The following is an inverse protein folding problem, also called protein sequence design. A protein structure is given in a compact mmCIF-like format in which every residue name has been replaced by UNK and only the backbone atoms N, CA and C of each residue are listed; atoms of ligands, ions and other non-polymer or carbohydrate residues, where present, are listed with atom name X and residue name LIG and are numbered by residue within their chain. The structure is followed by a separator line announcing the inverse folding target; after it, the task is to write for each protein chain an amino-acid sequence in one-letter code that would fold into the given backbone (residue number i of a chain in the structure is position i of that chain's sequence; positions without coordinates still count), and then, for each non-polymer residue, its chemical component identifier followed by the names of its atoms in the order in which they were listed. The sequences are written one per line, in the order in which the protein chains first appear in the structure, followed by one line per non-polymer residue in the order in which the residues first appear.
data_IF_353549129847
#
_entry.id   IF_353549129847
#
_cell.length_a   1.000
_cell.length_b   1.000
_cell.length_c   1.000
_cell.angle_alpha   90.00
_cell.angle_beta   90.00
_cell.angle_gamma   90.00
#
_symmetry.space_group_name_H-M   'P 1'
#
loop_
_entity.id
_entity.type
_entity.pdbx_description
1 polymer ?
#
# COMPACT_ATOMS: atom_id res chain seq x y z
N UNK A 1 -4.63 13.73 0.12
CA UNK A 1 -6.02 14.67 0.15
C UNK A 1 -6.99 13.66 -0.58
N UNK A 2 -6.70 13.29 -1.77
CA UNK A 2 -7.73 12.16 -2.71
C UNK A 2 -8.59 11.14 -1.84
N UNK A 3 -7.55 10.53 -1.56
CA UNK A 3 -7.72 9.40 -1.02
C UNK A 3 -8.33 9.19 0.55
N UNK A 4 -8.25 10.30 1.57
CA UNK A 4 -8.95 11.34 2.33
C UNK A 4 -10.52 11.18 2.08
N UNK A 5 -10.20 12.25 1.12
CA UNK A 5 -11.93 12.53 0.71
C UNK A 5 -12.67 11.21 -0.07
N UNK A 6 -12.37 10.20 -0.76
CA UNK A 6 -12.81 8.97 -1.15
C UNK A 6 -13.21 8.11 0.22
N UNK A 7 -12.52 7.93 0.98
CA UNK A 7 -12.50 7.18 2.56
C UNK A 7 -13.81 7.79 3.17
N UNK A 8 -13.65 9.42 3.33
CA UNK A 8 -14.69 9.91 4.08
C UNK A 8 -15.80 9.65 3.53
N UNK A 9 -16.39 9.72 2.18
CA UNK A 9 -17.18 9.81 1.39
C UNK A 9 -18.39 8.28 1.40
N UNK A 10 -16.73 7.01 1.66
CA UNK A 10 -17.37 5.88 1.58
C UNK A 10 -17.75 5.97 2.72
N UNK A 11 -17.36 6.09 3.77
CA UNK A 11 -17.54 6.44 5.23
C UNK A 11 -19.06 6.72 5.53
N UNK A 12 -19.18 7.72 5.00
CA UNK A 12 -21.10 8.37 5.37
C UNK A 12 -21.70 7.61 4.22
N UNK A 13 -21.34 6.85 3.15
CA UNK A 13 -22.22 6.28 2.25
C UNK A 13 -22.58 4.93 2.66
N UNK A 14 -21.45 4.42 3.03
CA UNK A 14 -21.56 2.75 3.70
C UNK A 14 -21.90 2.72 4.95
N UNK A 15 -21.61 3.50 5.58
CA UNK A 15 -21.45 3.43 7.22
C UNK A 15 -20.65 2.56 7.93
N UNK A 16 -19.63 1.69 7.27
CA UNK A 16 -19.09 0.82 7.83
C UNK A 16 -17.26 1.54 7.64
N UNK A 17 -16.88 1.41 8.90
CA UNK A 17 -15.55 1.99 8.59
C UNK A 17 -14.08 1.11 7.67
N UNK A 18 -14.64 -0.13 7.88
CA UNK A 18 -13.63 -1.38 7.28
C UNK A 18 -14.01 -0.92 5.96
N UNK A 19 -15.18 -1.14 5.09
CA UNK A 19 -15.13 -0.22 4.18
C UNK A 19 -14.65 0.76 3.35
N UNK A 20 -14.87 1.66 4.37
CA UNK A 20 -14.53 3.09 4.34
C UNK A 20 -12.83 3.46 3.92
N UNK A 21 -11.86 2.53 5.13
CA UNK A 21 -10.72 2.49 4.71
C UNK A 21 -9.73 1.29 4.26
N UNK A 22 -10.31 0.70 3.71
CA UNK A 22 -9.96 -0.83 3.30
C UNK A 22 -10.30 -0.64 1.49
N UNK A 23 -11.25 0.05 1.12
CA UNK A 23 -11.48 -0.04 -0.37
C UNK A 23 -10.46 1.30 -0.61
N UNK A 24 -9.98 2.23 -0.06
CA UNK A 24 -9.25 3.41 -0.92
C UNK A 24 -7.53 2.80 -0.68
N UNK A 25 -7.12 1.82 -0.13
CA UNK A 25 -6.74 1.53 0.30
C UNK A 25 -5.93 0.14 -0.89
N UNK A 26 -6.87 -0.83 -0.53
CA UNK A 26 -7.18 -1.65 -2.23
C UNK A 26 -6.73 -1.50 -3.39
N UNK A 27 -7.68 -0.43 -3.60
CA UNK A 27 -7.60 0.29 -4.75
C UNK A 27 -6.15 1.05 -5.06
N UNK A 28 -5.68 1.88 -4.72
CA UNK A 28 -4.38 2.31 -4.67
C UNK A 28 -2.83 1.12 -4.74
N UNK A 29 -3.59 0.63 -4.27
CA UNK A 29 -2.44 -0.88 -4.38
C UNK A 29 -2.39 -1.45 -5.87
N UNK A 30 -4.20 -1.79 -6.29
CA UNK A 30 -4.24 -2.05 -6.97
C UNK A 30 -3.78 -1.11 -9.07
N UNK A 31 -4.08 0.24 -8.49
CA UNK A 31 -3.13 1.17 -8.73
C UNK A 31 -1.44 1.43 -9.03
N UNK A 32 -1.29 1.18 -8.04
CA UNK A 32 0.18 0.77 -7.29
C UNK A 32 0.61 -0.34 -8.51
N UNK A 33 0.03 -1.57 -8.71
CA UNK A 33 0.39 -2.92 -9.00
C UNK A 33 0.35 -2.68 -10.92
N UNK A 34 0.43 -1.31 -11.40
CA UNK A 34 -0.35 -1.31 -12.58
C UNK A 34 0.87 -0.27 -13.28
N UNK A 35 2.07 -0.17 -12.18
CA UNK A 35 3.73 0.23 -12.95
C UNK A 35 4.46 -0.84 -13.47
N UNK A 36 4.04 -1.97 -13.30
CA UNK A 36 4.43 -3.61 -14.16
C UNK A 36 4.18 -3.23 -15.58
N UNK A 37 3.31 -2.72 -16.21
CA UNK A 37 2.66 -2.07 -17.10
C UNK A 37 3.73 -1.53 -17.85
N UNK A 38 4.51 -0.60 -17.34
CA UNK A 38 5.37 0.34 -18.04
C UNK A 38 6.57 -0.28 -18.58
N UNK A 39 7.13 -2.02 -18.03
CA UNK A 39 7.81 -2.37 -19.05
C UNK A 39 7.53 -2.69 -20.41
N UNK A 40 6.12 -2.77 -20.85
CA UNK A 40 5.88 -3.11 -22.46
C UNK A 40 5.51 -2.05 -23.11
N UNK A 41 5.61 -0.91 -22.66
CA UNK A 41 5.17 0.66 -22.93
C UNK A 41 7.23 1.41 -23.90
N UNK A 42 6.86 1.76 -24.89
CA UNK A 42 7.81 2.01 -25.69
C UNK A 42 7.78 3.76 -25.91
N UNK A 43 7.21 4.05 -25.52
CA UNK A 43 6.73 5.96 -25.56
C UNK A 43 6.67 6.27 -23.72
N UNK A 44 7.80 7.11 -23.89
CA UNK A 44 7.97 7.85 -22.94
C UNK A 44 7.23 8.49 -22.04
N UNK A 45 6.01 9.05 -23.22
CA UNK A 45 4.98 9.92 -22.68
C UNK A 45 3.76 8.58 -22.11
N UNK A 46 3.81 7.65 -22.47
CA UNK A 46 2.98 6.56 -22.24
C UNK A 46 3.48 5.80 -20.59
N UNK A 47 4.65 5.39 -20.63
CA UNK A 47 5.30 5.39 -19.29
C UNK A 47 5.45 6.27 -18.17
N UNK A 48 5.57 7.75 -18.52
CA UNK A 48 5.26 8.54 -17.49
C UNK A 48 3.38 8.69 -17.13
N UNK A 49 2.96 8.81 -17.44
CA UNK A 49 1.07 8.96 -17.37
C UNK A 49 1.28 7.26 -16.57
N UNK A 50 1.24 6.02 -17.27
CA UNK A 50 1.00 5.22 -15.90
C UNK A 50 2.04 5.00 -14.39
N UNK A 51 3.56 5.73 -14.64
CA UNK A 51 3.74 6.08 -13.38
C UNK A 51 3.31 7.30 -12.69
N UNK A 52 2.68 8.31 -12.93
CA UNK A 52 2.12 9.39 -12.72
C UNK A 52 0.50 8.33 -12.09
N UNK A 53 0.09 7.84 -12.91
CA UNK A 53 -1.39 6.85 -12.22
C UNK A 53 -0.90 5.69 -11.10
N UNK A 54 -0.03 5.07 -11.22
CA UNK A 54 0.49 4.17 -10.10
C UNK A 54 0.77 5.08 -8.96
N UNK A 55 1.73 6.56 -8.89
CA UNK A 55 1.71 7.28 -8.14
C UNK A 55 1.04 7.73 -7.03
N UNK A 56 -0.39 8.35 -7.66
CA UNK A 56 -1.63 8.77 -7.30
C UNK A 56 -2.19 7.60 -6.85
N UNK A 57 -1.89 6.26 -7.20
CA UNK A 57 -2.30 5.30 -6.36
C UNK A 57 -1.85 4.90 -4.91
N UNK A 58 -0.50 5.10 -4.98
CA UNK A 58 0.35 5.03 -3.99
C UNK A 58 0.27 6.55 -2.41
N UNK A 59 -0.45 7.30 -3.32
CA UNK A 59 -1.26 8.43 -2.22
C UNK A 59 -2.00 8.15 -1.79
N UNK A 60 -3.00 7.09 -2.20
CA UNK A 60 -4.73 6.82 -1.52
C UNK A 60 -3.91 5.39 -0.06
N UNK A 61 -2.89 4.59 -0.59
CA UNK A 61 -2.39 3.80 0.68
C UNK A 61 -1.41 4.78 1.71
N UNK A 62 -1.35 6.04 1.64
CA UNK A 62 -1.22 6.56 2.94
C UNK A 62 -2.05 6.27 3.85
N UNK A 63 -3.68 5.80 3.57
CA UNK A 63 -4.58 6.28 4.53
C UNK A 63 -4.44 5.08 5.35
N UNK A 64 -3.20 3.94 5.31
CA UNK A 64 -2.50 2.67 6.02
C UNK A 64 -2.52 2.89 7.65
N UNK A 65 -1.94 4.12 7.66
CA UNK A 65 -1.38 4.88 9.15
C UNK A 65 -2.71 4.82 9.79
N UNK A 66 -3.73 5.72 9.38
CA UNK A 66 -4.82 5.76 9.61
C UNK A 66 -5.62 4.63 10.10
N UNK A 67 -5.69 3.76 9.57
CA UNK A 67 -6.02 2.30 9.98
C UNK A 67 -5.57 1.93 10.94
N UNK A 68 -4.74 1.88 11.08
CA UNK A 68 -3.37 1.17 12.25
C UNK A 68 -3.95 2.10 13.55
N UNK A 69 -3.91 3.41 13.26
CA UNK A 69 -4.56 3.67 14.46
C UNK A 69 -5.83 3.41 15.09
N UNK A 70 -6.43 3.24 14.18
CA UNK A 70 -8.28 2.52 14.67
C UNK A 70 -8.14 1.06 15.34
N UNK A 71 -7.29 0.25 14.86
CA UNK A 71 -7.14 -1.15 15.31
C UNK A 71 -5.80 -0.88 16.56
N UNK A 72 -5.78 -0.10 16.77
CA UNK A 72 -4.45 -0.15 18.06
C UNK A 72 -5.38 -0.43 19.33
N UNK A 73 -4.80 -0.90 20.17
CA UNK A 73 -5.30 -0.99 21.42
C UNK A 73 -5.28 -0.12 22.06
N UNK A 74 -6.38 0.04 23.31
CA UNK A 74 -5.95 1.33 24.48
C UNK A 74 -5.08 1.13 24.78
N UNK A 75 -4.18 2.08 24.80
CA UNK A 75 -2.81 2.16 25.66
C UNK A 75 -1.75 1.77 25.01
N UNK A 76 -1.80 0.98 24.12
CA UNK A 76 -0.62 0.57 23.12
C UNK A 76 -0.45 1.04 21.36
N UNK A 77 -1.03 2.29 21.66
CA UNK A 77 -1.15 2.96 20.06
C UNK A 77 0.30 3.32 19.52
N UNK A 78 1.42 3.73 20.91
CA UNK A 78 2.72 4.35 20.83
C UNK A 78 3.22 2.80 19.90
N UNK A 79 3.20 1.08 20.75
CA UNK A 79 3.96 0.22 20.53
C UNK A 79 3.32 -0.44 18.70
N UNK A 80 1.96 -0.43 18.64
CA UNK A 80 1.43 -0.83 17.53
C UNK A 80 2.40 0.11 16.45
N UNK A 81 2.55 1.42 16.49
CA UNK A 81 2.60 2.61 15.58
C UNK A 81 4.07 2.54 15.60
N UNK A 82 4.95 1.65 16.57
CA UNK A 82 6.14 1.42 16.57
C UNK A 82 6.71 0.69 15.62
N UNK A 83 5.78 -0.54 16.04
CA UNK A 83 6.59 -2.03 14.94
C UNK A 83 5.93 -1.66 13.58
N UNK A 84 5.10 -0.72 13.27
CA UNK A 84 4.46 -0.62 11.95
C UNK A 84 5.42 0.47 11.28
N UNK A 85 5.99 1.42 12.29
CA UNK A 85 6.97 1.67 11.84
C UNK A 85 8.39 1.24 11.51
N UNK A 86 8.83 0.40 12.32
CA UNK A 86 10.25 -0.81 12.05
C UNK A 86 10.03 -1.31 11.36
N UNK A 87 8.52 -2.26 10.72
CA UNK A 87 8.85 -3.01 9.75
C UNK A 87 8.45 -2.03 8.21
N UNK A 88 7.98 -1.05 8.44
CA UNK A 88 8.18 0.18 7.04
C UNK A 88 9.50 0.69 6.97
N UNK A 89 9.80 1.20 7.74
CA UNK A 89 11.81 1.50 7.60
C UNK A 89 12.80 0.09 7.14
N UNK A 90 12.39 -0.77 7.93
CA UNK A 90 13.00 -2.36 7.47
C UNK A 90 12.81 -2.66 5.71
N UNK A 91 11.44 -2.90 5.38
CA UNK A 91 11.06 -2.42 3.85
C UNK A 91 11.59 -1.91 2.91
N UNK A 92 11.65 -0.70 3.61
CA UNK A 92 12.72 0.70 2.85
C UNK A 92 14.07 0.44 2.75
N UNK A 93 14.55 -0.09 3.57
CA UNK A 93 15.77 -0.39 3.88
C UNK A 93 16.06 -2.11 2.37
N UNK A 94 15.40 -2.86 2.86
CA UNK A 94 15.42 -4.20 1.96
C UNK A 94 14.87 -3.78 0.32
N UNK A 95 14.09 -3.22 0.08
CA UNK A 95 13.16 -2.73 -1.31
C UNK A 95 14.82 -2.18 -2.19
N UNK A 96 15.31 -1.03 -1.91
CA UNK A 96 16.64 -0.59 -2.62
C UNK A 96 17.26 -2.05 -2.84
N UNK A 97 17.65 -2.43 -2.11
CA UNK A 97 18.56 -3.50 -1.98
C UNK A 97 18.09 -4.74 -2.50
N UNK A 98 17.38 -5.42 -2.42
CA UNK A 98 16.63 -6.26 -3.52
C UNK A 98 16.63 -5.92 -5.30
N UNK A 99 15.93 -4.32 -5.20
CA UNK A 99 16.41 -3.76 -6.87
C UNK A 99 17.72 -4.25 -7.02
N UNK A 100 18.57 -3.48 -6.54
CA UNK A 100 19.72 -2.81 -6.69
C UNK A 100 20.67 -4.89 -6.97
N UNK A 101 20.38 -5.54 -6.52
CA UNK A 101 20.99 -6.86 -6.81
C UNK A 101 20.17 -7.94 -7.76
N UNK A 102 18.77 -7.12 -8.15
CA UNK A 102 17.97 -7.76 -9.55
C UNK A 102 18.47 -7.01 -10.54
N UNK A 103 18.91 -5.37 -10.14
CA UNK A 103 19.81 -4.87 -11.85
C UNK A 103 20.93 -5.14 -11.89
N UNK A 104 21.75 -5.51 -10.97
CA UNK A 104 23.02 -6.03 -10.88
C UNK A 104 23.40 -7.24 -11.74
N UNK A 105 22.56 -8.12 -11.45
CA UNK A 105 22.43 -9.52 -12.52
C UNK A 105 21.77 -10.19 -13.41
N UNK A 106 21.20 -8.84 -13.46
CA UNK A 106 20.07 -8.87 -15.53
C UNK A 106 20.47 -7.59 -15.59
N UNK A 107 20.80 -6.83 -15.77
CA UNK A 107 21.13 -5.48 -16.15
C UNK A 107 20.01 -4.78 -17.00
N UNK A 108 18.98 -5.40 -16.67
CA UNK A 108 17.45 -4.41 -16.98
C UNK A 108 16.79 -4.16 -15.40
N UNK A 109 15.58 -3.24 -15.47
CA UNK A 109 14.82 -2.74 -14.91
C UNK A 109 13.50 -3.44 -14.80
N UNK A 110 13.47 -4.96 -15.51
CA UNK A 110 12.52 -4.98 -16.10
C UNK A 110 11.64 -6.01 -14.66
N UNK A 111 12.59 -7.27 -14.08
CA UNK A 111 12.37 -7.34 -12.78
C UNK A 111 12.49 -7.20 -11.49
N UNK A 112 13.13 -5.64 -11.48
CA UNK A 112 12.29 -4.86 -10.63
C UNK A 112 11.62 -4.53 -10.46
N UNK A 113 10.64 -3.93 -11.53
CA UNK A 113 9.43 -3.68 -12.10
C UNK A 113 8.05 -4.60 -11.55
N UNK A 114 8.70 -5.86 -12.27
CA UNK A 114 8.09 -6.77 -11.35
C UNK A 114 7.45 -6.96 -9.80
N UNK A 115 9.08 -6.81 -9.39
CA UNK A 115 9.01 -7.42 -8.07
C UNK A 115 8.20 -6.29 -7.40
N UNK A 116 8.23 -4.79 -7.73
CA UNK A 116 7.37 -3.67 -7.21
C UNK A 116 6.10 -4.18 -7.16
N UNK A 117 5.38 -4.03 -8.39
CA UNK A 117 4.29 -4.60 -8.51
C UNK A 117 3.53 -5.80 -7.92
N UNK A 118 4.77 -7.32 -7.66
CA UNK A 118 4.01 -8.04 -7.11
C UNK A 118 4.09 -7.61 -5.47
N UNK A 119 4.64 -7.16 -4.75
CA UNK A 119 4.67 -6.60 -3.72
C UNK A 119 3.51 -5.87 -3.30
N UNK A 120 3.39 -4.81 -4.66
CA UNK A 120 1.62 -4.50 -4.72
C UNK A 120 0.56 -5.09 -4.29
N UNK A 121 0.91 -6.42 -5.03
CA UNK A 121 -0.20 -7.33 -5.57
C UNK A 121 -0.30 -8.16 -4.32
N UNK A 122 0.42 -8.60 -3.82
CA UNK A 122 0.69 -9.22 -2.13
C UNK A 122 0.07 -8.68 -1.21
N UNK A 123 0.44 -6.78 -1.11
CA UNK A 123 -0.47 -6.06 -0.10
C UNK A 123 -1.75 -6.02 -0.46
N UNK A 124 -2.23 -6.33 -2.12
CA UNK A 124 -3.83 -6.32 -2.08
C UNK A 124 -4.49 -7.51 -1.06
N UNK A 125 -3.66 -8.86 -1.53
CA UNK A 125 -4.15 -10.03 -0.65
C UNK A 125 -4.31 -10.04 0.37
N UNK A 126 -3.09 -9.46 0.97
CA UNK A 126 -3.22 -9.33 2.28
C UNK A 126 -4.19 -8.16 3.30
N UNK A 127 -4.40 -7.36 2.34
CA UNK A 127 -5.59 -6.47 2.57
C UNK A 127 -6.77 -7.12 2.95
N UNK A 128 -7.13 -8.25 2.06
CA UNK A 128 -8.54 -8.91 1.57
C UNK A 128 -8.97 -9.71 2.57
N UNK A 129 -7.87 -10.10 2.38
CA UNK A 129 -7.96 -11.70 3.45
C UNK A 129 -7.50 -12.13 4.48
N UNK A 130 -6.34 -11.15 5.02
CA UNK A 130 -5.59 -11.27 6.47
C UNK A 130 -6.15 -10.55 7.26
N UNK A 131 -5.99 -8.69 6.87
CA UNK A 131 -6.42 -7.92 7.64
C UNK A 131 -8.36 -8.49 7.91
N UNK A 132 -8.61 -9.31 9.22
CA UNK A 132 -10.16 -9.09 9.34
C UNK A 132 -10.74 -7.87 9.81
N UNK A 133 -11.73 -7.83 10.82
CA UNK A 133 -12.97 -6.40 11.36
C UNK A 133 -11.51 -5.36 11.30
N UNK A 134 -12.37 -4.17 10.67
CA UNK A 134 -11.30 -2.87 11.63
C UNK A 134 -12.36 -2.63 12.28
N UNK A 135 -11.79 -2.74 13.73
CA UNK A 135 -12.36 -2.99 15.21
C UNK A 135 -11.23 -2.71 15.85
N UNK A 136 -11.48 -1.93 17.35
CA UNK A 136 -10.25 -1.35 17.87
C UNK A 136 -9.62 -3.27 18.56
N UNK A 137 -8.81 -3.27 18.62
CA UNK A 137 -8.43 -4.74 19.50
C UNK A 137 -8.50 -4.35 20.89
N UNK A 138 -9.72 -5.16 21.77
CA UNK A 138 -9.40 -5.04 22.71
C UNK A 138 -9.20 -6.03 23.62
N UNK A 139 -7.98 -6.01 24.07
CA UNK A 139 -7.01 -6.86 25.22
C UNK A 139 -8.34 -7.14 26.70
N UNK A 140 -8.52 -8.44 26.20
CA UNK A 140 -9.40 -9.01 27.90
C UNK A 140 -7.56 -9.14 28.50
N UNK A 141 -8.19 -8.37 29.58
CA UNK A 141 -7.14 -8.29 30.82
C UNK A 141 -7.06 -9.71 31.39
#
# INVERSE_FOLDING_TARGET
MFGGWLSDKLLKATGSANLGRKLPIVAGLLMASCIITANWLESDLAVILVMSFAFFGQGMVGLGWTLISDIAPKGLGGLTGGLFNFCANLAGILTPLVIGFIVAGFGNFFYALIYIGGAALLGVVAYLFILGDVKRIELSQ
#
